data_IF_805734446697
#
_entry.id   IF_805734446697
#
_cell.length_a   1.000
_cell.length_b   1.000
_cell.length_c   1.000
_cell.angle_alpha   90.00
_cell.angle_beta   90.00
_cell.angle_gamma   90.00
#
_symmetry.space_group_name_H-M   'P 1'
#
loop_
_entity.id
_entity.type
_entity.pdbx_description
1 polymer ?
#
# COMPACT_ATOMS: atom_id res chain seq x y z
N UNK A 1 23.13 27.23 5.40
CA UNK A 1 22.59 25.44 6.25
C UNK A 1 21.13 26.27 5.17
N UNK A 2 21.20 24.96 4.49
CA UNK A 2 20.23 24.96 3.15
C UNK A 2 19.15 24.53 3.91
N UNK A 3 17.76 24.71 3.88
CA UNK A 3 16.19 25.07 4.19
C UNK A 3 15.69 24.19 3.27
N UNK A 4 15.47 22.72 3.31
CA UNK A 4 14.81 21.80 2.28
C UNK A 4 13.75 21.06 3.06
N UNK A 5 12.79 20.34 2.52
CA UNK A 5 11.45 19.56 2.94
C UNK A 5 12.61 17.83 2.95
N UNK A 6 11.82 17.25 3.85
CA UNK A 6 12.01 16.17 3.44
C UNK A 6 11.16 14.88 4.10
N UNK A 7 11.05 13.49 2.75
CA UNK A 7 10.28 12.95 3.47
C UNK A 7 11.02 11.52 3.80
N UNK A 8 10.55 11.00 4.90
CA UNK A 8 11.34 10.02 5.87
C UNK A 8 10.59 9.33 6.49
N UNK A 9 10.84 7.93 6.41
CA UNK A 9 10.13 6.88 6.98
C UNK A 9 11.27 6.79 8.32
N UNK A 10 10.59 6.01 9.70
CA UNK A 10 11.24 5.68 10.82
C UNK A 10 10.96 4.50 10.99
N UNK A 11 11.25 3.05 11.57
CA UNK A 11 11.60 2.02 11.94
C UNK A 11 11.29 2.49 13.21
N UNK A 12 10.17 2.28 14.43
CA UNK A 12 10.42 3.00 15.81
C UNK A 12 10.07 1.42 16.45
N UNK A 13 11.21 0.65 17.43
CA UNK A 13 10.87 -0.11 18.53
C UNK A 13 11.22 0.74 19.84
N UNK A 14 9.82 0.31 19.95
CA UNK A 14 9.05 1.47 20.97
C UNK A 14 9.74 0.23 22.28
N UNK A 15 10.19 -0.73 22.45
CA UNK A 15 10.84 -1.23 23.68
C UNK A 15 11.75 -0.65 24.27
N UNK A 16 12.67 -0.21 23.00
CA UNK A 16 13.99 -0.11 23.53
C UNK A 16 13.86 1.55 23.06
N UNK A 17 12.71 2.03 22.95
CA UNK A 17 13.20 3.75 22.88
C UNK A 17 13.91 4.48 21.98
N UNK A 18 14.10 3.01 20.75
CA UNK A 18 15.02 3.37 19.55
C UNK A 18 14.07 4.12 18.48
N UNK A 19 14.67 5.03 17.47
CA UNK A 19 14.01 5.07 15.80
C UNK A 19 15.36 4.85 14.66
N UNK A 20 15.44 4.35 14.35
CA UNK A 20 16.14 4.19 12.82
C UNK A 20 15.06 4.86 11.81
N UNK A 21 16.38 5.35 10.92
CA UNK A 21 15.58 5.96 9.24
C UNK A 21 15.98 4.51 8.54
N UNK A 22 14.75 4.56 8.23
CA UNK A 22 14.49 3.29 6.74
C UNK A 22 14.39 3.81 5.17
N UNK A 23 14.29 5.05 5.54
CA UNK A 23 14.16 5.87 3.85
C UNK A 23 13.95 7.17 3.94
N UNK A 24 14.25 7.96 2.82
CA UNK A 24 15.05 9.76 2.74
C UNK A 24 14.78 10.05 1.84
N UNK A 25 13.85 10.49 1.29
CA UNK A 25 13.89 11.16 -0.14
C UNK A 25 14.19 12.90 0.21
N UNK A 26 15.09 13.07 -1.05
CA UNK A 26 15.15 14.49 -0.41
C UNK A 26 14.27 15.67 -2.16
N UNK A 27 13.13 15.73 -1.97
CA UNK A 27 12.84 16.62 -3.35
C UNK A 27 13.67 17.63 -3.99
N UNK A 28 13.49 17.77 -5.35
CA UNK A 28 14.50 18.94 -5.70
C UNK A 28 14.66 20.58 -5.02
N UNK A 29 15.30 20.61 -4.88
CA UNK A 29 15.91 22.39 -4.06
C UNK A 29 15.05 23.27 -4.90
N UNK A 30 14.47 24.15 -3.77
CA UNK A 30 13.70 25.05 -4.32
C UNK A 30 12.72 25.22 -4.57
N UNK A 31 11.46 23.92 -5.30
CA UNK A 31 10.76 23.65 -5.60
C UNK A 31 9.75 23.54 -5.09
N UNK A 32 10.23 23.02 -3.78
CA UNK A 32 9.34 22.45 -2.32
C UNK A 32 9.45 22.78 -0.86
N UNK A 33 9.34 23.60 -0.73
CA UNK A 33 9.49 24.46 0.56
C UNK A 33 9.03 24.05 2.03
N UNK A 34 9.94 24.39 2.91
CA UNK A 34 9.84 23.55 4.60
C UNK A 34 8.77 23.98 5.20
N UNK A 35 7.43 24.26 5.30
CA UNK A 35 6.48 24.49 5.84
C UNK A 35 5.85 23.72 6.48
N UNK A 36 4.91 22.98 5.77
CA UNK A 36 3.79 22.29 6.01
C UNK A 36 3.72 21.22 4.65
N UNK A 37 3.80 19.92 5.53
CA UNK A 37 3.76 18.43 4.51
C UNK A 37 3.27 17.51 5.34
N UNK A 38 2.45 16.34 4.56
CA UNK A 38 2.36 14.90 5.15
C UNK A 38 3.18 14.22 3.92
N UNK A 39 3.14 12.74 4.37
CA UNK A 39 3.84 11.78 4.03
C UNK A 39 2.49 10.80 3.94
N UNK A 40 2.41 9.52 2.97
CA UNK A 40 1.29 8.68 2.98
C UNK A 40 2.45 7.37 2.11
N UNK A 41 2.65 5.90 2.78
CA UNK A 41 3.29 5.15 2.04
C UNK A 41 1.72 4.20 1.54
N UNK A 42 1.68 4.01 0.27
CA UNK A 42 1.02 3.35 -0.74
C UNK A 42 1.53 2.09 -0.45
N UNK A 43 0.43 1.03 -0.73
CA UNK A 43 0.86 -0.15 -0.55
C UNK A 43 1.16 -1.13 -2.10
N UNK A 44 0.94 -0.55 -2.95
CA UNK A 44 2.36 -0.89 -3.93
C UNK A 44 3.86 -0.02 -4.13
N UNK A 45 4.08 -0.02 -2.81
CA UNK A 45 5.42 1.16 -2.45
C UNK A 45 5.79 1.85 -2.72
N UNK A 46 4.91 3.12 -3.55
CA UNK A 46 5.11 4.08 -4.35
C UNK A 46 4.53 5.20 -2.65
N UNK A 47 5.11 6.21 -2.64
CA UNK A 47 5.23 7.16 -1.72
C UNK A 47 4.51 8.15 -2.18
N UNK A 48 3.37 8.51 -1.34
CA UNK A 48 2.78 10.25 -1.79
C UNK A 48 3.19 11.14 -0.46
N UNK A 49 3.92 12.45 -1.46
CA UNK A 49 4.52 13.63 -0.67
C UNK A 49 3.60 14.89 -1.05
N UNK A 50 2.91 15.26 0.38
CA UNK A 50 2.41 16.72 0.43
C UNK A 50 2.96 17.92 0.51
N UNK A 51 2.91 19.08 -0.45
CA UNK A 51 3.69 20.19 -0.29
C UNK A 51 2.99 21.10 -0.33
N UNK A 52 3.04 21.82 0.90
CA UNK A 52 1.64 22.93 1.27
C UNK A 52 2.49 24.16 0.24
N UNK A 53 3.92 24.91 0.38
CA UNK A 53 4.22 26.22 0.12
C UNK A 53 3.64 25.99 -2.12
N UNK A 54 4.15 25.36 -2.42
CA UNK A 54 3.75 24.90 -3.77
C UNK A 54 2.56 24.39 -3.95
N UNK A 55 1.62 24.03 -3.07
CA UNK A 55 0.13 23.71 -3.20
C UNK A 55 0.07 22.36 -4.06
N UNK A 56 1.57 21.11 -4.02
CA UNK A 56 1.36 20.21 -4.53
C UNK A 56 1.28 18.48 -3.95
N UNK A 57 0.92 17.76 -4.39
CA UNK A 57 0.82 16.38 -4.21
C UNK A 57 1.73 15.82 -5.16
N UNK A 58 2.72 15.15 -5.08
CA UNK A 58 3.42 14.25 -5.44
C UNK A 58 3.47 12.77 -5.47
N UNK A 59 3.57 12.09 -6.12
CA UNK A 59 3.80 10.49 -6.09
C UNK A 59 4.98 10.01 -6.47
N UNK A 60 5.63 9.07 -5.64
CA UNK A 60 7.26 8.78 -6.20
C UNK A 60 7.33 7.31 -6.19
N UNK A 61 7.75 6.75 -6.78
CA UNK A 61 7.78 4.89 -7.21
C UNK A 61 8.71 4.61 -5.94
N UNK A 62 8.85 3.61 -6.32
CA UNK A 62 9.66 2.78 -5.31
C UNK A 62 11.36 3.08 -5.62
N UNK A 63 11.71 3.98 -6.67
CA UNK A 63 13.11 3.78 -6.99
C UNK A 63 13.10 5.92 -6.54
N UNK A 64 11.88 6.45 -6.12
CA UNK A 64 12.13 7.88 -5.87
C UNK A 64 11.73 8.40 -6.89
N UNK A 65 11.18 8.03 -7.73
CA UNK A 65 10.86 8.89 -9.32
C UNK A 65 9.76 9.36 -8.99
N UNK A 66 9.79 10.83 -9.91
CA UNK A 66 7.80 11.15 -9.25
C UNK A 66 7.46 10.40 -10.59
N UNK A 67 6.01 9.77 -9.70
CA UNK A 67 5.13 9.54 -11.21
C UNK A 67 4.00 10.55 -11.85
N UNK A 68 3.43 11.18 -10.81
CA UNK A 68 2.99 12.20 -11.13
C UNK A 68 2.74 13.47 -10.12
N UNK A 69 2.58 14.72 -10.38
CA UNK A 69 2.16 15.96 -9.90
C UNK A 69 1.10 16.23 -9.78
N UNK A 70 0.29 16.34 -8.86
CA UNK A 70 -1.09 17.33 -8.67
C UNK A 70 -0.92 18.42 -7.97
N UNK A 71 -1.00 19.43 -8.93
CA UNK A 71 -0.44 21.51 -8.28
C UNK A 71 -1.87 22.20 -8.27
N UNK A 72 -2.27 22.17 -7.18
CA UNK A 72 -3.46 23.28 -6.95
C UNK A 72 -2.63 24.73 -7.30
N UNK A 73 -3.59 25.04 -8.16
CA UNK A 73 -3.48 26.45 -8.69
C UNK A 73 -4.24 27.26 -7.89
N UNK A 74 -3.91 28.05 -6.56
CA UNK A 74 -5.09 29.26 -6.31
C UNK A 74 -5.57 29.99 -7.67
N UNK A 75 -7.44 30.08 -7.31
CA UNK A 75 -7.74 30.98 -8.28
C UNK A 75 -7.16 32.13 -8.30
N UNK A 76 -6.40 33.10 -9.04
CA UNK A 76 -5.88 34.35 -9.04
C UNK A 76 -6.41 35.78 -8.24
N UNK A 77 -7.62 35.47 -7.66
CA UNK A 77 -8.17 36.54 -6.77
C UNK A 77 -8.46 36.19 -5.19
N UNK A 78 -7.52 35.68 -4.82
CA UNK A 78 -7.29 35.85 -3.20
C UNK A 78 -6.24 36.21 -2.96
N UNK A 79 -5.94 37.67 -2.71
CA UNK A 79 -5.09 38.45 -2.96
C UNK A 79 -4.63 38.31 -1.44
N UNK A 80 -3.81 38.01 -0.60
CA UNK A 80 -3.35 38.06 0.43
C UNK A 80 -2.15 37.48 1.06
N UNK A 81 -1.70 37.27 2.04
CA UNK A 81 -0.46 36.79 2.65
C UNK A 81 -0.27 35.09 3.34
N UNK A 82 -2.03 35.19 3.33
CA UNK A 82 -2.48 33.68 3.83
C UNK A 82 -3.22 32.80 3.09
N UNK A 83 -2.82 32.82 1.78
CA UNK A 83 -3.13 31.55 0.24
C UNK A 83 -2.91 30.16 0.92
N UNK A 84 -3.01 29.97 1.82
CA UNK A 84 -2.46 28.21 2.42
C UNK A 84 -3.42 27.61 2.07
N UNK A 85 -3.22 26.64 0.93
CA UNK A 85 -4.30 25.61 1.19
C UNK A 85 -3.83 24.65 2.09
N UNK A 86 -4.74 24.57 3.07
CA UNK A 86 -4.34 23.39 4.24
C UNK A 86 -4.97 22.20 3.88
N UNK A 87 -3.87 21.25 3.18
CA UNK A 87 -3.74 20.12 2.59
C UNK A 87 -3.64 19.28 3.74
N UNK A 88 -4.63 19.18 4.66
CA UNK A 88 -4.42 18.04 5.92
C UNK A 88 -4.17 16.94 5.98
N UNK A 89 -4.35 16.54 4.93
CA UNK A 89 -4.37 14.60 4.30
C UNK A 89 -4.45 14.89 2.94
N UNK A 90 -4.15 13.56 2.66
CA UNK A 90 -4.14 13.01 0.99
C UNK A 90 -4.19 11.45 1.21
N UNK A 91 -5.32 10.80 1.12
CA UNK A 91 -5.28 9.74 0.60
C UNK A 91 -5.76 9.21 -0.91
N UNK A 92 -5.26 7.95 -1.19
CA UNK A 92 -5.70 7.01 -2.19
C UNK A 92 -6.76 6.08 -1.73
N UNK A 93 -8.23 6.67 -2.63
CA UNK A 93 -8.78 5.46 -2.62
C UNK A 93 -8.62 4.31 -3.68
N UNK A 94 -8.89 3.02 -3.71
CA UNK A 94 -8.82 2.16 -4.64
C UNK A 94 -9.81 1.81 -5.00
N UNK A 95 -10.40 1.41 -6.12
CA UNK A 95 -11.50 0.79 -6.24
C UNK A 95 -11.74 -0.03 -5.98
N UNK A 96 -11.22 -1.23 -5.46
CA UNK A 96 -10.99 -3.13 -5.55
C UNK A 96 -9.99 -2.95 -4.01
N UNK A 97 -10.18 -3.65 -3.20
CA UNK A 97 -9.02 -4.38 -2.32
C UNK A 97 -7.88 -4.74 -2.57
N UNK A 98 -6.56 -3.83 -2.00
CA UNK A 98 -5.38 -4.18 -2.80
C UNK A 98 -4.60 -5.43 -2.23
N UNK A 99 -4.19 -6.08 -2.76
CA UNK A 99 -3.35 -8.07 -2.35
C UNK A 99 -2.17 -7.52 -3.20
N UNK A 100 -1.52 -8.11 -2.17
CA UNK A 100 -0.59 -8.43 -2.48
C UNK A 100 -0.06 -9.83 -1.70
N UNK A 101 0.83 -10.62 -2.56
CA UNK A 101 0.80 -12.28 -2.70
C UNK A 101 2.25 -12.47 -2.48
N UNK A 102 2.81 -12.92 -1.86
CA UNK A 102 4.20 -13.83 -1.70
C UNK A 102 4.05 -15.53 -1.08
N UNK A 103 4.70 -16.46 -1.80
CA UNK A 103 4.80 -18.34 -1.75
C UNK A 103 6.01 -17.89 -1.46
N UNK A 104 5.76 -19.00 0.07
CA UNK A 104 7.01 -19.91 0.76
C UNK A 104 5.90 -20.94 1.25
N UNK A 105 7.03 -22.35 1.39
CA UNK A 105 6.52 -23.00 1.96
C UNK A 105 5.27 -23.71 2.47
N UNK A 106 4.50 -23.85 1.21
CA UNK A 106 3.22 -24.19 1.28
C UNK A 106 2.80 -22.88 1.95
N UNK A 107 2.80 -22.27 2.17
CA UNK A 107 2.08 -21.14 2.35
C UNK A 107 1.99 -19.63 1.76
N UNK A 108 0.86 -19.14 1.62
CA UNK A 108 0.70 -17.86 0.79
C UNK A 108 0.60 -16.79 1.56
N UNK A 109 1.70 -16.05 2.08
CA UNK A 109 1.82 -14.70 3.27
C UNK A 109 0.70 -13.56 2.43
N UNK A 110 -0.30 -13.30 2.64
CA UNK A 110 -1.01 -12.37 1.94
C UNK A 110 -1.45 -11.05 2.53
N UNK A 111 -1.12 -10.14 2.17
CA UNK A 111 -1.32 -8.67 2.55
C UNK A 111 -2.45 -7.75 2.09
N UNK A 112 -3.38 -7.69 2.50
CA UNK A 112 -4.72 -7.26 2.25
C UNK A 112 -5.06 -5.79 2.39
N UNK A 113 -5.09 -4.90 1.86
CA UNK A 113 -5.39 -3.39 2.59
C UNK A 113 -7.38 -3.51 2.09
N UNK A 114 -8.21 -2.79 2.78
CA UNK A 114 -9.20 -2.40 3.11
C UNK A 114 -9.56 -0.87 1.50
N UNK A 115 -10.24 -0.53 1.02
CA UNK A 115 -9.62 0.48 0.48
C UNK A 115 -10.60 1.81 0.94
N UNK A 116 -11.43 1.44 1.91
CA UNK A 116 -12.06 2.75 2.18
C UNK A 116 -11.77 2.91 3.87
N UNK A 117 -11.48 4.30 4.24
CA UNK A 117 -10.84 4.48 5.45
C UNK A 117 -12.17 4.05 6.69
N UNK A 118 -12.08 3.09 7.03
CA UNK A 118 -13.19 3.07 8.48
C UNK A 118 -12.38 2.98 9.79
N UNK A 119 -13.02 3.34 10.50
CA UNK A 119 -13.42 3.70 12.23
C UNK A 119 -13.09 2.12 12.49
N UNK A 120 -13.84 1.37 12.02
CA UNK A 120 -13.84 -0.05 12.40
C UNK A 120 -13.67 -1.41 11.80
N UNK A 121 -13.79 -2.44 12.30
CA UNK A 121 -12.97 -3.56 11.52
C UNK A 121 -13.99 -4.31 10.40
N UNK A 122 -13.71 -4.03 9.17
CA UNK A 122 -14.92 -4.17 8.09
C UNK A 122 -14.56 -5.43 7.71
N UNK A 123 -15.48 -6.63 7.54
CA UNK A 123 -15.47 -8.53 6.94
C UNK A 123 -14.94 -8.31 5.47
N UNK A 124 -14.13 -9.30 5.26
CA UNK A 124 -14.10 -9.19 3.87
C UNK A 124 -13.88 -10.96 3.70
N UNK A 125 -13.81 -11.72 2.48
CA UNK A 125 -13.30 -13.45 2.21
C UNK A 125 -12.57 -13.18 1.31
N UNK A 126 -11.55 -14.19 1.42
CA UNK A 126 -10.32 -14.52 0.85
C UNK A 126 -10.40 -15.65 -0.03
N UNK A 127 -10.50 -16.04 -1.15
CA UNK A 127 -10.95 -17.16 -2.07
C UNK A 127 -9.34 -17.17 -3.02
N UNK A 128 -8.86 -18.96 -2.90
CA UNK A 128 -7.46 -18.95 -3.52
C UNK A 128 -8.28 -20.06 -4.19
N UNK A 129 -7.70 -19.81 -5.92
CA UNK A 129 -8.09 -20.72 -7.05
C UNK A 129 -6.74 -21.37 -7.78
N UNK A 130 -7.00 -22.62 -8.55
CA UNK A 130 -5.79 -22.29 -9.46
C UNK A 130 -6.26 -21.62 -10.86
N UNK A 131 -5.56 -21.05 -11.13
CA UNK A 131 -5.70 -20.25 -12.50
C UNK A 131 -6.04 -20.71 -13.51
N UNK A 132 -5.83 -22.21 -14.13
CA UNK A 132 -6.14 -22.79 -15.45
C UNK A 132 -7.45 -23.58 -15.21
N UNK A 133 -7.78 -24.02 -13.82
CA UNK A 133 -9.18 -25.13 -13.84
C UNK A 133 -10.05 -23.93 -13.09
N UNK A 134 -9.70 -22.83 -12.56
CA UNK A 134 -11.01 -22.19 -11.48
C UNK A 134 -11.19 -22.70 -10.57
N UNK A 135 -10.49 -23.63 -10.19
CA UNK A 135 -10.88 -25.15 -8.69
C UNK A 135 -10.57 -24.29 -7.56
N UNK A 136 -11.13 -24.01 -6.69
CA UNK A 136 -11.42 -23.34 -6.01
C UNK A 136 -10.21 -24.15 -4.69
N UNK A 137 -9.18 -23.78 -4.13
CA UNK A 137 -8.52 -24.23 -3.34
C UNK A 137 -8.55 -23.86 -1.93
N UNK A 138 -8.96 -22.99 -1.77
CA UNK A 138 -9.07 -22.56 -0.28
C UNK A 138 -9.71 -21.48 -0.22
N UNK A 139 -11.09 -21.10 0.96
CA UNK A 139 -11.71 -19.61 0.83
C UNK A 139 -12.14 -19.67 2.86
N UNK A 140 -11.71 -18.69 3.17
CA UNK A 140 -11.85 -17.95 4.53
C UNK A 140 -12.53 -16.46 4.87
N UNK A 141 -13.10 -16.38 5.85
CA UNK A 141 -13.57 -14.92 6.22
C UNK A 141 -12.88 -14.52 6.58
N UNK A 142 -12.56 -13.31 7.00
CA UNK A 142 -11.39 -12.64 7.52
C UNK A 142 -11.97 -10.88 7.80
N UNK A 143 -11.29 -10.26 8.91
CA UNK A 143 -11.53 -8.89 9.39
C UNK A 143 -10.11 -8.10 8.55
N UNK A 144 -10.87 -7.18 8.26
CA UNK A 144 -9.78 -6.00 7.77
C UNK A 144 -8.99 -5.47 9.30
N UNK A 145 -8.11 -4.53 8.76
CA UNK A 145 -7.70 -3.75 10.12
C UNK A 145 -8.19 -2.39 9.74
N UNK A 146 -8.25 -1.27 10.37
CA UNK A 146 -8.67 0.08 10.68
C UNK A 146 -7.67 0.93 10.14
N UNK A 147 -7.96 2.05 9.50
CA UNK A 147 -7.44 2.98 8.85
C UNK A 147 -6.45 2.08 7.97
N UNK A 148 -6.48 1.80 6.87
CA UNK A 148 -5.87 1.65 5.96
C UNK A 148 -4.24 0.50 6.11
N UNK A 149 -4.32 0.00 7.27
CA UNK A 149 -2.94 -1.04 7.70
C UNK A 149 -3.44 -2.20 6.98
N UNK A 150 -2.24 -2.42 6.81
CA UNK A 150 -2.31 -4.13 6.12
C UNK A 150 -3.04 -4.91 6.82
N UNK A 151 -3.63 -5.73 6.54
CA UNK A 151 -4.33 -7.27 7.25
C UNK A 151 -3.55 -8.46 6.63
N UNK A 152 -2.44 -8.69 7.26
CA UNK A 152 -1.48 -9.94 7.17
C UNK A 152 -2.01 -10.93 7.21
N UNK A 153 -2.17 -11.80 6.17
CA UNK A 153 -2.89 -13.29 6.13
C UNK A 153 -1.62 -14.26 5.72
N UNK A 154 -1.70 -15.97 6.71
CA UNK A 154 -1.38 -16.47 6.28
C UNK A 154 -2.13 -17.73 5.84
N UNK A 155 -1.76 -18.14 4.57
CA UNK A 155 -2.83 -19.19 4.22
C UNK A 155 -2.11 -20.23 3.55
N UNK A 156 -2.35 -21.89 4.74
CA UNK A 156 -2.08 -22.76 3.96
C UNK A 156 -2.75 -23.31 2.67
N UNK A 157 -1.85 -23.84 1.43
CA UNK A 157 -2.33 -24.51 0.41
C UNK A 157 -2.51 -25.94 0.47
N UNK A 158 -4.10 -26.72 1.06
CA UNK A 158 -4.12 -27.92 1.51
C UNK A 158 -4.36 -27.94 0.03
N UNK A 159 -3.68 -29.71 0.10
CA UNK A 159 -3.92 -30.42 -1.19
C UNK A 159 -2.80 -29.95 -2.16
N UNK A 160 -2.19 -28.98 -1.92
CA UNK A 160 -0.77 -28.51 -3.15
C UNK A 160 0.40 -29.14 -2.25
N UNK A 161 0.41 -29.90 -2.07
CA UNK A 161 1.47 -30.78 -1.23
C UNK A 161 2.88 -30.67 -2.04
N UNK A 162 3.97 -30.91 -1.03
CA UNK A 162 5.65 -30.53 -1.33
C UNK A 162 5.39 -31.90 -1.76
N UNK A 163 5.60 -32.24 -3.33
CA UNK A 163 6.03 -33.54 -4.08
C UNK A 163 6.80 -33.25 -5.68
N UNK A 164 7.32 -34.09 -6.53
CA UNK A 164 8.00 -33.72 -7.86
C UNK A 164 7.44 -32.83 -9.21
N UNK A 165 6.09 -32.64 -8.65
CA UNK A 165 5.67 -31.48 -9.48
C UNK A 165 6.51 -30.42 -9.92
N UNK A 166 7.44 -31.06 -11.39
CA UNK A 166 7.93 -29.60 -11.83
C UNK A 166 7.97 -28.19 -12.08
N UNK A 167 6.93 -28.32 -11.77
CA UNK A 167 6.03 -27.12 -12.53
C UNK A 167 5.55 -25.77 -11.35
N UNK A 168 5.89 -24.79 -11.51
CA UNK A 168 4.70 -24.23 -10.58
C UNK A 168 3.32 -24.15 -11.04
N UNK A 169 2.83 -23.83 -9.96
CA UNK A 169 1.30 -24.17 -9.60
C UNK A 169 0.45 -22.65 -10.11
N UNK A 170 -0.25 -21.86 -11.10
CA UNK A 170 -0.50 -20.75 -10.87
C UNK A 170 -1.88 -20.76 -10.10
N UNK A 171 -1.77 -19.79 -9.47
CA UNK A 171 -2.92 -18.97 -8.22
C UNK A 171 -3.45 -17.89 -8.60
N UNK A 172 -4.80 -18.20 -8.14
CA UNK A 172 -5.34 -16.44 -8.70
C UNK A 172 -5.99 -16.21 -6.59
N UNK A 173 -5.35 -14.98 -6.25
CA UNK A 173 -5.85 -14.57 -5.31
C UNK A 173 -6.88 -13.82 -4.50
N UNK A 174 -8.41 -13.97 -4.96
CA UNK A 174 -9.34 -13.21 -4.76
C UNK A 174 -9.62 -12.50 -3.57
N UNK A 175 -9.94 -11.06 -3.01
CA UNK A 175 -10.01 -10.20 -1.90
C UNK A 175 -11.39 -9.98 -2.31
N UNK A 176 -12.84 -9.91 -1.39
CA UNK A 176 -13.94 -9.29 -1.48
C UNK A 176 -13.95 -8.80 0.15
N UNK A 177 -14.56 -7.31 -0.55
CA UNK A 177 -14.65 -6.53 0.61
C UNK A 177 -16.81 -6.85 1.28
N UNK A 178 -16.81 -6.19 2.34
CA UNK A 178 -18.34 -6.19 2.45
C UNK A 178 -19.32 -4.96 1.66
N UNK A 179 -18.06 -4.47 0.54
CA UNK A 179 -19.37 -3.31 -0.49
C UNK A 179 -19.37 -4.24 -1.30
N UNK A 180 -18.82 -5.63 -1.83
CA UNK A 180 -18.47 -6.57 -2.82
C UNK A 180 -17.82 -6.18 -4.08
N UNK A 181 -16.31 -4.91 -3.39
CA UNK A 181 -15.58 -5.12 -5.02
C UNK A 181 -14.37 -6.07 -4.13
N UNK A 182 -13.98 -6.63 -5.34
CA UNK A 182 -13.00 -8.12 -5.43
C UNK A 182 -11.67 -6.93 -6.27
N UNK A 183 -10.47 -7.39 -5.29
CA UNK A 183 -9.23 -7.27 -5.74
C UNK A 183 -8.56 -8.60 -6.16
N UNK A 184 -7.53 -8.77 -7.11
CA UNK A 184 -7.10 -10.12 -7.70
C UNK A 184 -5.17 -9.57 -7.75
N UNK A 185 -4.74 -10.61 -7.02
CA UNK A 185 -3.30 -11.09 -7.50
C UNK A 185 -3.33 -12.23 -8.02
N UNK A 186 -2.20 -12.06 -9.17
CA UNK A 186 -1.49 -13.94 -9.36
C UNK A 186 -0.15 -14.41 -8.37
N UNK A 187 -0.17 -15.47 -8.37
CA UNK A 187 1.26 -15.79 -7.08
C UNK A 187 1.01 -16.96 -7.97
N UNK A 188 2.90 -17.39 -8.43
CA UNK A 188 2.70 -19.02 -8.92
C UNK A 188 3.12 -19.65 -7.64
N UNK A 189 2.57 -20.59 -6.88
CA UNK A 189 3.55 -21.52 -6.05
C UNK A 189 4.29 -22.15 -6.61
N UNK A 190 5.72 -22.51 -6.17
CA UNK A 190 6.91 -23.47 -6.62
C UNK A 190 6.59 -24.77 -5.49
N UNK A 191 6.29 -26.17 -5.80
CA UNK A 191 5.81 -27.16 -4.94
C UNK A 191 7.89 -27.28 -4.48
N UNK A 192 8.89 -26.90 -5.00
CA UNK A 192 10.23 -27.02 -4.58
C UNK A 192 10.56 -25.72 -3.45
N UNK A 193 9.61 -24.63 -3.30
CA UNK A 193 8.89 -24.00 -2.01
C UNK A 193 9.13 -24.46 -0.37
N UNK A 194 8.78 -25.73 -0.65
CA UNK A 194 8.83 -26.86 0.19
C UNK A 194 10.13 -27.26 0.59
#
# INVERSE_FOLDING_TARGET
REVRSKLMELEVDTAQGRARETWLLLPPLGKYGPRYGDINRLPGGHTLGVFSFVSSVMEYDEKDRPVWELKFHPKKKMAGPYNQFWVWHVERFFKEPLVKVTSARAVLAVSVWNTVRTRYKARGTITVKESATQKQVQQRSFQFSANHRPTNLSLPLPGLGCGAQASPVPLVVEVKNADGLVGKADVAFSPSDC
#
